data_IF_647923678248
#
_entry.id   IF_647923678248
#
_cell.length_a   1.000
_cell.length_b   1.000
_cell.length_c   1.000
_cell.angle_alpha   90.00
_cell.angle_beta   90.00
_cell.angle_gamma   90.00
#
_symmetry.space_group_name_H-M   'P 1'
#
loop_
_entity.id
_entity.type
_entity.pdbx_description
1 polymer ?
#
# COMPACT_ATOMS: atom_id res chain seq x y z
N UNK A 1 12.43 16.05 -30.63
CA UNK A 1 11.54 15.07 -30.44
C UNK A 1 11.61 14.36 -29.36
N UNK A 2 13.41 13.71 -29.40
CA UNK A 2 13.79 12.76 -28.50
C UNK A 2 13.55 13.57 -27.01
N UNK A 3 13.78 15.07 -26.76
CA UNK A 3 13.78 15.83 -26.07
C UNK A 3 12.26 15.47 -25.08
N UNK A 4 11.09 15.01 -25.61
CA UNK A 4 9.55 14.52 -24.85
C UNK A 4 9.58 13.42 -25.27
N UNK A 5 9.79 12.33 -26.05
CA UNK A 5 9.95 11.28 -26.19
C UNK A 5 10.22 10.32 -25.11
N UNK A 6 11.67 10.67 -25.07
CA UNK A 6 12.58 9.60 -24.32
C UNK A 6 12.34 9.83 -22.42
N UNK A 7 12.36 10.91 -21.90
CA UNK A 7 11.64 11.09 -20.50
C UNK A 7 10.72 10.48 -20.32
N UNK A 8 8.99 10.92 -20.99
CA UNK A 8 7.83 10.02 -21.08
C UNK A 8 8.21 8.94 -20.75
N UNK A 9 8.91 8.28 -21.87
CA UNK A 9 9.28 6.48 -21.78
C UNK A 9 9.77 6.28 -20.55
N UNK A 10 11.10 6.72 -19.61
CA UNK A 10 11.60 6.22 -18.94
C UNK A 10 10.60 6.46 -17.42
N UNK A 11 10.06 7.78 -17.09
CA UNK A 11 8.97 7.96 -16.12
C UNK A 11 8.13 6.38 -16.33
N UNK A 12 7.52 6.04 -17.66
CA UNK A 12 6.78 5.05 -18.08
C UNK A 12 7.37 3.51 -17.18
N UNK A 13 8.88 3.67 -17.39
CA UNK A 13 9.93 2.36 -17.11
C UNK A 13 9.94 2.32 -15.95
N UNK A 14 10.28 3.49 -14.74
CA UNK A 14 10.57 3.47 -13.48
C UNK A 14 9.56 3.30 -12.51
N UNK A 15 8.33 3.21 -13.31
CA UNK A 15 6.43 2.92 -12.19
C UNK A 15 6.32 1.66 -13.00
N UNK A 16 6.46 0.82 -11.79
CA UNK A 16 5.84 -0.88 -11.64
C UNK A 16 4.36 -0.81 -11.52
N UNK A 17 4.44 -1.80 -13.08
CA UNK A 17 3.05 -2.13 -13.00
C UNK A 17 2.57 -2.96 -11.37
N UNK A 18 1.40 -2.35 -11.43
CA UNK A 18 0.38 -2.90 -10.56
C UNK A 18 0.03 -4.32 -10.53
N UNK A 19 0.23 -5.35 -11.60
CA UNK A 19 0.37 -6.78 -11.71
C UNK A 19 0.82 -7.74 -11.27
N UNK A 20 2.57 -6.98 -11.33
CA UNK A 20 3.55 -7.91 -11.22
C UNK A 20 4.04 -7.56 -9.25
N UNK A 21 3.41 -5.86 -8.56
CA UNK A 21 3.28 -5.90 -7.02
C UNK A 21 2.89 -7.31 -6.38
N UNK A 22 3.67 -7.57 -5.28
CA UNK A 22 3.04 -8.17 -4.01
C UNK A 22 1.59 -7.33 -3.58
N UNK A 23 0.21 -8.66 -3.38
CA UNK A 23 -0.96 -8.09 -3.31
C UNK A 23 -1.25 -7.34 -1.87
N UNK A 24 0.23 -7.07 -1.01
CA UNK A 24 0.38 -6.10 0.32
C UNK A 24 0.59 -4.56 -0.55
N UNK A 25 1.35 -4.37 -1.53
CA UNK A 25 1.43 -3.45 -1.68
C UNK A 25 0.42 -2.79 -2.98
N UNK A 26 -0.10 -3.81 -3.85
CA UNK A 26 -1.07 -3.32 -4.49
C UNK A 26 -2.47 -2.56 -3.42
N UNK A 27 -2.96 -3.28 -2.55
CA UNK A 27 -3.80 -2.77 -1.55
C UNK A 27 -3.15 -1.47 -1.00
N UNK A 28 -1.87 -1.22 -0.69
CA UNK A 28 -1.50 -0.31 -0.06
C UNK A 28 -1.49 0.87 -0.94
N UNK A 29 -1.56 0.78 -2.59
CA UNK A 29 -1.28 1.89 -3.73
C UNK A 29 -3.13 1.80 -3.75
N UNK A 30 -3.51 1.39 -3.74
CA UNK A 30 -5.14 1.32 -3.80
C UNK A 30 -5.65 2.54 -2.68
N UNK A 31 -5.12 2.39 -1.15
CA UNK A 31 -6.06 2.83 -0.04
C UNK A 31 -5.29 4.02 0.16
N UNK A 32 -3.63 4.07 -0.76
CA UNK A 32 -3.40 5.52 -0.68
C UNK A 32 -3.80 7.04 -2.13
N UNK A 33 -4.03 5.98 -3.06
CA UNK A 33 -4.05 6.50 -4.54
C UNK A 33 -5.58 6.62 -4.36
N UNK A 34 -6.52 5.76 -4.41
CA UNK A 34 -7.58 5.60 -4.68
C UNK A 34 -7.29 4.47 -5.72
N UNK A 35 -8.76 3.90 -5.62
CA UNK A 35 -9.15 2.61 -6.73
C UNK A 35 -9.00 3.35 -8.40
N UNK A 36 -8.22 2.44 -8.94
CA UNK A 36 -8.03 2.74 -11.01
C UNK A 36 -7.02 4.17 -11.00
N UNK A 37 -6.92 5.09 -9.93
CA UNK A 37 -6.34 6.38 -10.15
C UNK A 37 -4.91 6.12 -10.71
N UNK A 38 -4.09 5.51 -10.25
CA UNK A 38 -3.09 5.08 -10.41
C UNK A 38 -2.40 4.21 -12.20
N UNK A 39 -3.47 3.64 -12.28
CA UNK A 39 -3.61 2.83 -13.46
C UNK A 39 -4.05 3.92 -14.99
N UNK A 40 -4.86 5.19 -14.20
CA UNK A 40 -5.55 6.08 -15.31
C UNK A 40 -4.52 7.13 -15.64
N UNK A 41 -4.14 7.22 -14.07
CA UNK A 41 -2.56 8.06 -14.70
C UNK A 41 -1.53 7.96 -15.86
N UNK A 42 -1.02 6.50 -15.39
CA UNK A 42 -0.47 5.75 -16.11
C UNK A 42 -0.56 6.15 -18.24
N UNK A 43 -1.97 5.74 -17.69
CA UNK A 43 -2.42 5.62 -19.08
C UNK A 43 -2.77 6.51 -19.68
N UNK A 44 -3.11 7.56 -19.65
CA UNK A 44 -2.85 9.39 -19.72
C UNK A 44 -1.64 9.95 -20.22
N UNK A 45 -0.55 9.56 -19.60
CA UNK A 45 0.96 9.64 -19.37
C UNK A 45 0.91 8.70 -20.79
N UNK A 46 1.28 7.40 -21.32
CA UNK A 46 1.33 6.76 -22.18
C UNK A 46 0.54 7.27 -23.75
N UNK A 47 -0.49 7.10 -23.42
CA UNK A 47 -1.20 8.52 -24.52
C UNK A 47 -0.61 9.71 -24.57
N UNK A 48 -0.46 10.36 -24.13
CA UNK A 48 0.26 12.02 -24.08
C UNK A 48 1.97 11.38 -25.35
N UNK A 49 2.49 10.06 -24.44
CA UNK A 49 3.68 9.79 -25.40
C UNK A 49 3.38 9.12 -26.73
N UNK A 50 2.48 8.44 -27.07
CA UNK A 50 2.08 7.82 -27.78
C UNK A 50 1.52 9.20 -29.22
N UNK A 51 0.91 10.37 -28.26
CA UNK A 51 0.39 11.59 -29.65
C UNK A 51 1.84 11.90 -29.95
N UNK A 52 2.95 12.65 -29.07
CA UNK A 52 4.36 13.07 -28.98
C UNK A 52 5.06 12.41 -30.32
N UNK A 53 5.17 11.29 -30.35
CA UNK A 53 5.92 10.47 -31.24
C UNK A 53 5.30 10.11 -32.53
N UNK A 54 3.72 10.15 -32.65
CA UNK A 54 3.15 10.29 -33.41
C UNK A 54 3.19 11.70 -34.28
N UNK A 55 2.83 13.15 -33.78
CA UNK A 55 2.81 13.83 -34.82
C UNK A 55 4.32 13.85 -35.03
N UNK A 56 5.43 14.03 -34.09
CA UNK A 56 6.88 14.40 -34.59
C UNK A 56 7.51 13.42 -35.49
N UNK A 57 6.76 12.68 -35.81
CA UNK A 57 7.37 11.40 -36.76
C UNK A 57 6.51 11.62 -37.73
N UNK A 58 5.46 12.40 -37.87
CA UNK A 58 4.70 12.59 -38.92
C UNK A 58 5.44 14.32 -39.88
N UNK A 59 5.27 14.97 -38.80
CA UNK A 59 6.37 16.38 -39.15
C UNK A 59 7.56 16.16 -39.88
N UNK A 60 8.39 15.20 -39.09
CA UNK A 60 9.78 15.20 -39.71
C UNK A 60 9.43 13.78 -41.38
N UNK A 61 8.98 13.27 -41.42
CA UNK A 61 8.39 12.44 -42.72
C UNK A 61 7.78 13.63 -43.52
N UNK A 62 7.26 14.18 -43.11
CA UNK A 62 7.00 15.75 -44.34
C UNK A 62 7.60 16.54 -44.56
N UNK A 63 8.34 17.09 -43.56
CA UNK A 63 9.81 18.14 -43.91
C UNK A 63 10.87 17.26 -44.87
N UNK A 64 10.83 15.80 -44.36
CA UNK A 64 12.06 15.35 -44.89
C UNK A 64 11.67 15.32 -46.71
N UNK A 65 10.16 15.00 -46.97
CA UNK A 65 9.26 14.73 -48.49
C UNK A 65 9.33 16.63 -48.61
N UNK A 66 9.61 17.60 -48.31
CA UNK A 66 9.10 18.63 -48.68
C UNK A 66 10.60 19.56 -50.11
N UNK A 67 10.07 20.00 -51.13
CA UNK A 67 10.71 20.01 -52.03
C UNK A 67 11.81 21.71 -51.90
N UNK A 68 11.32 22.58 -51.17
CA UNK A 68 11.58 23.74 -50.96
C UNK A 68 12.21 23.62 -49.77
N UNK A 69 12.92 25.01 -49.50
CA UNK A 69 13.09 25.11 -47.84
C UNK A 69 12.02 25.83 -47.09
N UNK A 70 11.38 26.62 -47.95
CA UNK A 70 10.01 27.66 -47.54
C UNK A 70 9.15 26.79 -47.18
N UNK A 71 9.18 25.36 -47.70
CA UNK A 71 7.65 24.53 -47.50
C UNK A 71 8.40 23.77 -46.22
N UNK A 72 10.06 23.51 -46.06
CA UNK A 72 10.04 22.87 -44.33
C UNK A 72 10.33 23.56 -43.70
N UNK A 73 10.38 24.75 -43.65
CA UNK A 73 10.47 26.18 -42.42
C UNK A 73 8.54 25.65 -41.80
N UNK A 74 7.79 25.89 -42.91
CA UNK A 74 6.36 26.15 -42.54
C UNK A 74 5.94 24.59 -41.90
N UNK A 75 6.31 23.80 -42.57
CA UNK A 75 5.79 21.99 -41.60
C UNK A 75 7.07 22.26 -40.42
N UNK A 76 8.12 22.22 -40.37
CA UNK A 76 9.02 22.63 -38.91
C UNK A 76 7.95 23.33 -38.37
N UNK A 77 7.37 24.71 -38.10
CA UNK A 77 6.77 25.44 -37.23
C UNK A 77 4.83 24.87 -37.06
N UNK A 78 4.60 24.19 -37.92
CA UNK A 78 3.81 23.15 -37.58
C UNK A 78 3.93 22.50 -36.56
N UNK A 79 5.08 21.51 -36.72
CA UNK A 79 5.58 20.56 -36.18
C UNK A 79 6.08 21.21 -34.45
N UNK A 80 6.19 22.35 -34.08
CA UNK A 80 6.83 22.84 -32.83
C UNK A 80 5.23 23.62 -32.06
N UNK A 81 4.23 23.87 -33.17
CA UNK A 81 2.56 23.66 -32.47
C UNK A 81 2.56 22.54 -31.50
N UNK A 82 3.72 21.50 -31.39
CA UNK A 82 3.54 20.24 -30.25
C UNK A 82 3.79 20.67 -28.97
N UNK A 83 4.43 21.90 -28.90
CA UNK A 83 4.46 22.16 -27.65
C UNK A 83 3.01 22.94 -26.72
N UNK A 84 2.46 23.47 -27.51
CA UNK A 84 1.30 23.45 -27.15
C UNK A 84 0.29 22.87 -26.65
N UNK A 85 0.29 21.60 -27.42
CA UNK A 85 -0.92 20.30 -27.33
C UNK A 85 -0.24 19.57 -26.13
N UNK A 86 1.42 19.73 -26.03
CA UNK A 86 2.13 19.37 -24.35
C UNK A 86 1.45 19.71 -23.47
N UNK A 87 1.77 20.77 -23.83
CA UNK A 87 1.23 21.67 -22.63
C UNK A 87 -0.25 21.88 -21.88
N UNK A 88 -1.52 21.54 -22.80
CA UNK A 88 -2.81 20.66 -22.14
C UNK A 88 -2.54 19.54 -21.60
N UNK A 89 -1.79 18.96 -21.96
CA UNK A 89 -1.83 17.17 -21.29
C UNK A 89 -0.61 17.23 -20.40
N UNK A 90 -0.04 18.02 -20.04
CA UNK A 90 1.12 18.80 -19.03
C UNK A 90 0.71 17.96 -17.80
N UNK A 91 -0.60 17.74 -17.22
CA UNK A 91 -1.35 17.83 -15.83
C UNK A 91 -1.31 16.28 -16.01
N UNK A 92 -0.74 15.03 -16.58
CA UNK A 92 -0.27 13.75 -16.61
C UNK A 92 0.91 13.36 -15.97
N UNK A 93 1.79 14.58 -16.58
CA UNK A 93 3.46 14.35 -15.50
C UNK A 93 3.02 15.21 -14.36
N UNK A 94 2.40 16.28 -14.04
CA UNK A 94 2.26 16.40 -12.80
C UNK A 94 1.35 15.68 -11.98
N UNK A 95 0.33 15.16 -12.37
CA UNK A 95 -0.29 14.17 -12.06
C UNK A 95 0.68 12.87 -11.06
N UNK A 96 1.42 12.43 -12.25
CA UNK A 96 2.33 11.17 -11.94
C UNK A 96 3.76 11.31 -10.73
N UNK A 97 4.18 12.69 -10.66
CA UNK A 97 4.95 13.20 -9.38
C UNK A 97 4.03 13.45 -8.47
N UNK A 98 2.77 13.65 -8.24
CA UNK A 98 2.35 13.95 -7.32
C UNK A 98 1.82 12.20 -6.56
N UNK A 99 1.81 11.57 -7.62
CA UNK A 99 1.34 9.55 -7.45
C UNK A 99 3.15 9.60 -6.78
N UNK A 100 4.44 9.83 -7.39
CA UNK A 100 5.26 9.27 -6.92
C UNK A 100 5.38 10.08 -5.13
N UNK A 101 5.43 11.33 -5.21
CA UNK A 101 5.47 12.22 -3.50
C UNK A 101 4.73 11.34 -2.74
N UNK A 102 3.55 10.66 -3.13
CA UNK A 102 2.39 10.20 -1.91
C UNK A 102 3.22 8.67 -2.00
N UNK A 103 3.21 8.20 -2.75
CA UNK A 103 4.01 6.56 -2.74
C UNK A 103 5.09 6.63 -1.85
N UNK A 104 6.34 8.18 -1.56
CA UNK A 104 7.39 8.31 -1.01
C UNK A 104 7.06 7.98 0.37
N UNK A 105 5.92 9.06 0.68
CA UNK A 105 5.40 8.43 2.33
C UNK A 105 4.76 7.30 2.86
N UNK A 106 4.26 6.06 1.83
CA UNK A 106 4.40 4.97 2.12
C UNK A 106 5.37 4.08 2.87
N UNK A 107 4.69 3.75 4.40
CA UNK A 107 5.74 2.60 5.18
C UNK A 107 6.62 1.81 3.88
N UNK A 108 7.52 1.71 4.05
CA UNK A 108 9.04 0.41 3.61
C UNK A 108 8.86 -0.54 4.12
N UNK A 109 8.02 -1.82 4.38
CA UNK A 109 8.00 -3.18 4.71
C UNK A 109 8.52 -4.20 3.86
N UNK A 110 9.48 -4.86 4.61
CA UNK A 110 9.97 -6.32 3.70
C UNK A 110 9.07 -7.48 4.19
N UNK A 111 8.96 -7.72 2.87
CA UNK A 111 7.30 -9.22 2.14
C UNK A 111 8.59 -10.26 2.62
N UNK A 112 9.91 -10.57 3.03
CA UNK A 112 10.57 -11.69 2.93
C UNK A 112 10.42 -11.98 4.76
N UNK A 113 10.69 -10.95 5.62
CA UNK A 113 11.01 -11.34 6.85
C UNK A 113 9.73 -11.38 7.82
N UNK A 114 9.09 -12.07 8.55
CA UNK A 114 8.13 -12.07 9.17
C UNK A 114 7.75 -10.88 9.86
N UNK A 115 6.59 -10.23 10.46
CA UNK A 115 6.07 -9.19 10.84
C UNK A 115 5.04 -9.64 11.63
N UNK A 116 5.15 -8.51 13.36
CA UNK A 116 4.29 -8.58 13.95
C UNK A 116 3.55 -7.43 13.88
N UNK A 117 2.56 -7.76 14.04
CA UNK A 117 1.01 -6.88 13.85
C UNK A 117 0.47 -6.67 15.13
N UNK A 118 0.67 -5.22 15.74
CA UNK A 118 -0.23 -5.09 16.90
C UNK A 118 -1.75 -4.31 16.58
N UNK A 119 -2.49 -5.44 17.21
CA UNK A 119 -3.81 -5.19 17.15
C UNK A 119 -4.68 -4.49 18.31
N UNK A 120 -5.15 -3.47 18.62
CA UNK A 120 -6.16 -3.36 19.84
C UNK A 120 -7.65 -3.26 19.12
N UNK A 121 -8.35 -3.86 20.03
CA UNK A 121 -10.09 -3.85 20.16
C UNK A 121 -10.28 -3.50 21.06
N UNK A 122 -11.24 -2.67 21.03
CA UNK A 122 -11.81 -1.76 21.99
C UNK A 122 -13.41 -2.48 23.19
N UNK A 123 -13.35 -3.56 21.80
CA UNK A 123 -14.38 -4.09 22.93
C UNK A 123 -14.75 -5.51 22.06
N UNK A 124 -15.74 -6.26 22.10
CA UNK A 124 -15.39 -8.09 22.58
C UNK A 124 -15.72 -8.22 20.78
N UNK A 125 -16.76 -7.37 19.92
CA UNK A 125 -17.27 -8.01 18.80
C UNK A 125 -16.09 -8.18 17.79
N UNK A 126 -15.78 -6.52 17.98
CA UNK A 126 -14.51 -5.86 17.12
C UNK A 126 -13.39 -7.37 17.29
N UNK A 127 -13.12 -7.75 18.30
CA UNK A 127 -11.80 -8.55 18.42
C UNK A 127 -12.36 -10.17 17.85
N UNK A 128 -13.68 -10.22 17.70
CA UNK A 128 -13.98 -11.67 17.68
C UNK A 128 -13.90 -11.80 15.78
N UNK A 129 -14.58 -10.11 15.09
CA UNK A 129 -14.09 -10.26 13.79
C UNK A 129 -12.78 -10.07 13.79
N UNK A 130 -12.03 -9.79 13.98
CA UNK A 130 -10.89 -9.43 13.66
C UNK A 130 -9.79 -10.80 13.60
N UNK A 131 -10.17 -11.86 15.01
CA UNK A 131 -9.69 -13.02 14.85
C UNK A 131 -9.95 -14.19 14.22
N UNK A 132 -11.54 -14.06 13.34
CA UNK A 132 -12.41 -14.76 12.56
C UNK A 132 -11.46 -14.43 11.05
N UNK A 133 -11.09 -13.34 10.79
CA UNK A 133 -10.63 -12.88 9.69
C UNK A 133 -9.35 -13.03 8.98
N UNK A 134 -8.35 -13.05 10.74
CA UNK A 134 -6.83 -13.69 10.10
C UNK A 134 -6.72 -14.80 11.11
N UNK A 135 -8.00 -15.76 10.67
CA UNK A 135 -7.56 -17.06 11.37
C UNK A 135 -6.85 -17.62 11.07
N UNK A 136 -5.94 -17.73 10.19
CA UNK A 136 -5.07 -18.41 9.19
C UNK A 136 -3.45 -17.56 9.72
N UNK A 137 -3.21 -17.02 10.73
CA UNK A 137 -2.56 -16.47 11.13
C UNK A 137 -1.69 -16.68 12.41
N UNK A 138 -0.78 -16.72 12.95
CA UNK A 138 -0.27 -17.11 14.13
C UNK A 138 -0.43 -15.28 14.89
N UNK A 139 -1.53 -15.99 16.66
CA UNK A 139 -1.83 -14.97 17.45
C UNK A 139 -1.86 -15.17 18.82
N UNK A 140 -1.38 -13.56 19.24
CA UNK A 140 -1.02 -13.92 20.73
C UNK A 140 -2.04 -12.80 21.30
N UNK A 141 -2.89 -13.31 22.37
CA UNK A 141 -3.41 -12.57 22.93
C UNK A 141 -3.25 -11.77 24.42
N UNK A 142 -3.05 -10.51 24.36
CA UNK A 142 -2.60 -9.84 25.38
C UNK A 142 -3.54 -8.63 26.02
N UNK A 143 -3.38 -8.87 27.04
CA UNK A 143 -4.12 -7.65 28.30
C UNK A 143 -3.52 -6.38 28.50
N UNK A 144 -3.15 -5.72 28.38
CA UNK A 144 -2.12 -4.69 28.72
C UNK A 144 -3.00 -3.86 29.80
N UNK A 145 -1.80 -3.49 30.41
CA UNK A 145 -2.30 -2.51 31.75
C UNK A 145 -2.99 -3.11 33.09
N UNK A 146 -2.66 -4.71 32.98
CA UNK A 146 -3.16 -5.78 34.18
C UNK A 146 -3.10 -5.22 35.00
N UNK A 147 -2.15 -4.51 35.40
CA UNK A 147 -2.29 -3.76 37.15
C UNK A 147 -3.06 -2.81 37.13
N UNK A 148 -3.95 -2.35 36.61
CA UNK A 148 -5.38 -1.41 36.75
C UNK A 148 -7.01 -2.83 36.84
N UNK A 149 -6.50 -3.85 36.61
CA UNK A 149 -7.43 -4.37 36.44
C UNK A 149 -8.07 -4.87 37.24
N UNK A 150 -7.62 -4.93 38.35
CA UNK A 150 -8.47 -4.34 39.82
C UNK A 150 -8.86 -3.78 40.39
N UNK A 151 -8.52 -2.50 39.38
CA UNK A 151 -9.22 -1.09 39.76
C UNK A 151 -9.64 -0.38 38.99
N UNK A 152 -9.81 -1.21 37.75
CA UNK A 152 -10.45 -0.38 36.67
C UNK A 152 -12.36 0.61 36.87
N UNK A 153 -12.44 1.38 36.32
CA UNK A 153 -13.99 1.78 36.94
C UNK A 153 -15.18 1.48 35.24
N UNK A 154 -14.09 0.64 34.48
CA UNK A 154 -15.40 0.22 33.68
C UNK A 154 -16.70 -0.83 34.46
N UNK A 155 -16.84 -0.23 34.82
CA UNK A 155 -18.40 -1.40 35.12
C UNK A 155 -19.29 -0.17 35.14
N UNK A 156 -18.80 1.44 34.55
CA UNK A 156 -20.22 2.65 35.00
C UNK A 156 -20.48 2.66 33.72
N UNK A 157 -20.24 2.22 31.87
CA UNK A 157 -20.74 2.47 31.10
C UNK A 157 -21.53 1.57 30.95
N UNK A 158 -22.97 1.81 31.85
CA UNK A 158 -24.13 1.04 31.36
C UNK A 158 -24.49 1.76 30.77
N UNK A 159 -24.49 1.42 29.33
CA UNK A 159 -25.40 1.80 28.59
C UNK A 159 -26.77 0.46 27.86
N UNK A 160 -27.61 0.89 28.67
CA UNK A 160 -28.93 -0.03 28.75
C UNK A 160 -28.80 -0.81 27.13
N UNK A 161 -29.23 -1.80 27.09
CA UNK A 161 -30.11 -2.79 25.54
C UNK A 161 -28.85 -3.74 25.30
N UNK A 162 -28.51 -4.58 25.27
CA UNK A 162 -28.62 -6.18 25.01
C UNK A 162 -27.90 -7.28 25.60
N UNK A 163 -28.80 -8.55 25.31
CA UNK A 163 -28.33 -9.65 26.02
C UNK A 163 -26.56 -9.87 26.22
N UNK A 164 -26.15 -9.54 27.16
CA UNK A 164 -24.55 -9.83 27.24
C UNK A 164 -24.29 -11.32 27.77
N UNK A 165 -23.65 -11.79 26.38
CA UNK A 165 -23.28 -12.94 26.71
C UNK A 165 -22.54 -13.42 27.66
N UNK A 166 -22.45 -14.52 28.47
CA UNK A 166 -21.44 -15.09 29.26
C UNK A 166 -19.91 -14.37 29.17
N UNK A 167 -19.63 -14.82 27.81
CA UNK A 167 -18.02 -14.65 27.25
C UNK A 167 -18.37 -12.95 27.32
N UNK A 168 -18.62 -12.35 26.45
CA UNK A 168 -18.80 -10.70 26.69
C UNK A 168 -18.52 -10.32 28.20
N UNK A 169 -19.31 -10.96 29.00
CA UNK A 169 -18.95 -10.22 30.20
C UNK A 169 -17.54 -10.40 30.72
N UNK A 170 -17.33 -11.40 30.02
CA UNK A 170 -15.65 -12.40 31.07
C UNK A 170 -14.78 -11.45 30.16
N UNK A 171 -14.80 -11.20 28.90
CA UNK A 171 -13.87 -10.75 28.37
C UNK A 171 -13.94 -9.22 28.58
N UNK A 172 -14.89 -8.03 29.30
CA UNK A 172 -14.97 -6.72 29.70
C UNK A 172 -14.07 -6.90 31.22
N UNK A 173 -14.31 -7.93 32.04
CA UNK A 173 -13.68 -8.43 33.04
C UNK A 173 -12.14 -8.71 32.89
N UNK A 174 -11.87 -10.16 32.39
CA UNK A 174 -10.79 -10.65 32.29
C UNK A 174 -9.74 -10.43 30.95
N UNK A 175 -10.06 -9.93 29.84
CA UNK A 175 -9.70 -10.07 28.22
C UNK A 175 -10.22 -11.68 28.34
N UNK A 176 -9.54 -11.68 26.92
CA UNK A 176 -9.30 -13.13 26.31
C UNK A 176 -9.10 -14.15 27.10
N UNK A 177 -9.79 -15.49 27.31
CA UNK A 177 -8.91 -16.64 27.59
C UNK A 177 -7.84 -16.81 27.26
N UNK A 178 -6.56 -17.10 28.41
CA UNK A 178 -5.61 -17.75 27.82
C UNK A 178 -4.37 -16.35 27.53
N UNK A 179 -5.07 -14.99 27.39
CA UNK A 179 -4.25 -13.49 27.00
C UNK A 179 -2.75 -14.25 28.11
N UNK A 180 -1.71 -13.12 27.91
CA UNK A 180 -1.05 -12.78 28.91
C UNK A 180 -1.33 -11.79 29.04
N UNK A 181 -0.95 -11.45 30.43
CA UNK A 181 -1.64 -10.35 31.08
C UNK A 181 0.00 -9.48 31.60
N UNK A 182 -0.21 -8.48 30.78
CA UNK A 182 1.07 -7.28 30.54
C UNK A 182 0.76 -6.39 30.89
N UNK A 183 2.32 -5.66 32.05
CA UNK A 183 1.91 -4.08 32.64
C UNK A 183 3.44 -3.97 32.27
N UNK A 184 3.51 -2.44 31.58
CA UNK A 184 4.65 -1.91 31.30
C UNK A 184 5.38 -1.31 32.91
N UNK A 185 4.53 -1.17 33.60
CA UNK A 185 4.95 -0.30 34.33
C UNK A 185 5.06 -0.97 35.62
N UNK A 186 4.63 -2.43 36.01
CA UNK A 186 5.47 -3.60 37.07
C UNK A 186 5.91 -4.16 36.19
N UNK A 187 6.43 -4.30 34.99
CA UNK A 187 7.42 -5.11 33.83
C UNK A 187 6.69 -5.93 33.84
N UNK A 188 5.40 -6.37 34.41
CA UNK A 188 4.82 -8.40 35.00
C UNK A 188 4.14 -8.32 32.91
N UNK A 189 4.75 -10.02 33.06
CA UNK A 189 4.49 -10.48 31.55
C UNK A 189 5.26 -10.39 30.21
N UNK A 190 6.55 -9.40 30.22
CA UNK A 190 6.64 -8.71 29.14
C UNK A 190 7.99 -9.93 29.13
N UNK A 191 8.45 -10.49 29.71
CA UNK A 191 9.51 -11.72 29.10
C UNK A 191 8.48 -12.37 28.94
N UNK A 192 7.42 -13.18 29.40
CA UNK A 192 6.97 -13.77 28.86
C UNK A 192 6.90 -13.91 27.80
N UNK A 193 5.85 -12.56 27.32
CA UNK A 193 5.38 -11.87 25.98
C UNK A 193 6.50 -11.83 24.84
N UNK A 194 7.65 -11.44 24.53
CA UNK A 194 8.64 -11.60 24.27
C UNK A 194 9.12 -12.86 23.97
N UNK A 195 9.47 -13.64 24.81
CA UNK A 195 9.72 -15.23 24.55
C UNK A 195 8.72 -15.44 23.31
N UNK A 196 7.38 -15.70 23.68
CA UNK A 196 6.07 -16.41 22.98
C UNK A 196 6.43 -15.67 21.83
N UNK A 197 6.45 -14.50 21.32
CA UNK A 197 6.42 -13.62 20.45
C UNK A 197 7.75 -14.08 19.41
N UNK A 198 9.05 -14.20 20.18
CA UNK A 198 10.08 -14.43 19.67
C UNK A 198 10.25 -16.14 18.58
N UNK A 199 9.39 -17.09 19.77
CA UNK A 199 9.36 -18.60 19.19
C UNK A 199 8.41 -18.63 17.83
N UNK A 200 7.03 -17.28 18.05
CA UNK A 200 6.36 -17.45 17.18
C UNK A 200 7.18 -16.90 15.81
N UNK A 201 7.84 -16.31 15.71
CA UNK A 201 8.57 -14.87 14.82
C UNK A 201 9.61 -16.42 13.90
N UNK A 202 10.53 -16.93 14.63
CA UNK A 202 11.05 -17.94 14.25
C UNK A 202 10.27 -19.24 13.78
N UNK A 203 9.78 -19.43 14.13
CA UNK A 203 8.36 -20.60 13.55
C UNK A 203 7.84 -19.95 11.93
N UNK A 204 7.61 -18.85 12.31
CA UNK A 204 7.27 -18.17 10.67
C UNK A 204 8.14 -18.26 9.96
N UNK A 205 9.14 -18.41 9.99
CA UNK A 205 10.77 -17.90 9.28
C UNK A 205 11.06 -19.03 8.79
N UNK A 206 10.84 -20.04 9.45
CA UNK A 206 11.37 -21.56 9.06
C UNK A 206 10.50 -21.72 8.12
N UNK A 207 8.53 -21.40 8.64
CA UNK A 207 7.92 -21.87 7.25
C UNK A 207 8.39 -21.63 6.01
N UNK A 208 8.28 -19.83 6.08
CA UNK A 208 9.04 -18.95 4.75
C UNK A 208 10.22 -19.97 3.70
N UNK A 209 10.74 -19.93 4.80
CA UNK A 209 11.68 -20.52 4.06
C UNK A 209 11.92 -22.34 3.35
N UNK A 210 10.77 -22.72 3.99
CA UNK A 210 10.33 -24.32 3.55
C UNK A 210 9.80 -23.81 2.05
N UNK A 211 8.92 -23.08 2.23
CA UNK A 211 7.75 -22.71 1.29
C UNK A 211 9.02 -22.43 -0.09
N UNK A 212 9.77 -21.49 0.08
CA UNK A 212 10.96 -20.87 -0.81
C UNK A 212 11.75 -21.87 -1.06
N UNK A 213 11.81 -22.96 -0.68
CA UNK A 213 13.11 -24.11 -1.28
C UNK A 213 11.98 -25.32 -2.03
N UNK A 214 10.66 -25.13 -2.00
CA UNK A 214 9.77 -26.49 -2.98
C UNK A 214 10.05 -25.63 -4.04
N UNK A 215 10.31 -25.99 -5.43
CA UNK A 215 10.23 -25.78 -6.59
C UNK A 215 9.02 -26.09 -7.02
N UNK A 216 8.46 -24.85 -7.55
CA UNK A 216 6.96 -24.87 -8.14
C UNK A 216 6.73 -26.36 -9.44
N UNK A 217 6.08 -26.86 -9.08
CA UNK A 217 5.87 -28.37 -9.99
C UNK A 217 4.72 -27.68 -10.78
#
# INVERSE_FOLDING_TARGET
MKELGIPLREYMENFLNKKYLHPYERSLIELTLGDGNYEEVLGRLNALKKKVVSVGKEHASLCAKSTTKREAEERLREGMKLEAKYKQEAKAVDDLLNIAKTLRAVPVVDLETPTLCLVGASNYIIYKEVGERFSNHLWVDVVSKCDLLPKSPVQNITGDGDEDTPEMARYRKAGPEGAILVSVMTETGLDELKSRVHDMLISQLEKLKSESASPES
#
